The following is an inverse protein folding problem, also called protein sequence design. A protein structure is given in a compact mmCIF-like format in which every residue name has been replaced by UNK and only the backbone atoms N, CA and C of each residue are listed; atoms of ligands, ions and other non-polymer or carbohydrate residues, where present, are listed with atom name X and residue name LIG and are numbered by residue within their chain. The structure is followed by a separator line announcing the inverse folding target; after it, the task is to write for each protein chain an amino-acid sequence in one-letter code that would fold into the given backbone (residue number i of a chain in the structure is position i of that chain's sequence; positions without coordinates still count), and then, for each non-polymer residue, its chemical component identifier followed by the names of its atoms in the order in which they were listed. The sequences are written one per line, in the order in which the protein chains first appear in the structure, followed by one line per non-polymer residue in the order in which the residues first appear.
data_IF_877967608663
#
_entry.id   IF_877967608663
#
_cell.length_a   1.000
_cell.length_b   1.000
_cell.length_c   1.000
_cell.angle_alpha   90.00
_cell.angle_beta   90.00
_cell.angle_gamma   90.00
#
_symmetry.space_group_name_H-M   'P 1'
#
loop_
_entity.id
_entity.type
_entity.pdbx_description
1 polymer ?
#
# COMPACT_ATOMS: atom_id res chain seq x y z
N UNK A 1 11.97 -24.33 -1.58
CA UNK A 1 10.77 -23.83 -1.94
C UNK A 1 10.06 -22.62 -0.66
N UNK A 2 9.51 -21.65 -1.31
CA UNK A 2 9.75 -20.47 -0.21
C UNK A 2 7.71 -20.79 -0.01
N UNK A 3 7.83 -21.49 1.06
CA UNK A 3 6.02 -21.99 1.53
C UNK A 3 5.65 -20.63 1.92
N UNK A 4 5.59 -19.72 1.62
CA UNK A 4 4.84 -18.47 2.25
C UNK A 4 3.38 -18.99 2.32
N UNK A 5 2.22 -19.36 3.22
CA UNK A 5 1.18 -20.34 2.95
C UNK A 5 0.07 -18.63 3.55
N UNK A 6 -0.23 -18.23 1.89
CA UNK A 6 -0.48 -16.77 2.36
C UNK A 6 -2.48 -17.04 2.47
N UNK A 7 -3.15 -18.18 2.30
CA UNK A 7 -4.20 -19.08 2.62
C UNK A 7 -4.33 -18.90 4.14
N UNK A 8 -3.49 -19.30 4.89
CA UNK A 8 -3.49 -19.19 5.94
C UNK A 8 -3.24 -17.70 6.93
N UNK A 9 -2.60 -17.27 6.26
CA UNK A 9 -2.41 -15.61 6.62
C UNK A 9 -3.59 -15.30 6.48
N UNK A 10 -4.34 -15.16 5.46
CA UNK A 10 -6.27 -14.16 5.17
C UNK A 10 -6.73 -14.95 6.16
N UNK A 11 -6.66 -16.44 6.10
CA UNK A 11 -7.90 -16.64 7.37
C UNK A 11 -7.67 -16.62 8.87
N UNK A 12 -6.44 -16.26 8.97
CA UNK A 12 -5.94 -15.77 10.59
C UNK A 12 -6.25 -14.30 10.51
N UNK A 13 -5.82 -13.68 9.65
CA UNK A 13 -6.43 -12.30 9.99
C UNK A 13 -7.74 -12.09 9.80
N UNK A 14 -8.68 -12.60 9.21
CA UNK A 14 -10.20 -12.81 8.97
C UNK A 14 -10.74 -13.19 11.04
N UNK A 15 -9.97 -14.30 11.25
CA UNK A 15 -10.54 -14.92 12.65
C UNK A 15 -10.55 -13.44 13.61
N UNK A 16 -9.25 -13.31 13.60
CA UNK A 16 -8.27 -12.30 14.48
C UNK A 16 -9.49 -10.76 14.30
N UNK A 17 -9.02 -10.69 13.37
CA UNK A 17 -9.94 -9.21 12.81
C UNK A 17 -11.43 -9.44 13.73
N UNK A 18 -12.47 -10.37 13.14
CA UNK A 18 -14.06 -10.84 13.83
C UNK A 18 -13.75 -10.95 15.50
N UNK A 19 -12.78 -11.71 16.00
CA UNK A 19 -12.60 -11.46 17.25
C UNK A 19 -12.43 -10.14 18.20
N UNK A 20 -11.94 -9.28 17.27
CA UNK A 20 -11.74 -7.67 18.00
C UNK A 20 -12.58 -7.17 17.37
N UNK A 21 -13.99 -7.53 17.24
CA UNK A 21 -15.11 -6.63 16.20
C UNK A 21 -14.21 -5.49 15.16
N UNK A 22 -13.62 -6.26 14.18
CA UNK A 22 -13.02 -5.57 13.09
C UNK A 22 -13.92 -6.33 11.84
N UNK A 23 -13.33 -6.14 10.44
CA UNK A 23 -14.29 -6.83 9.34
C UNK A 23 -12.34 -6.71 8.28
N UNK A 24 -12.72 -7.39 7.75
CA UNK A 24 -11.55 -7.67 6.53
C UNK A 24 -12.10 -7.05 5.40
N UNK A 25 -11.54 -6.60 4.52
CA UNK A 25 -12.07 -6.24 3.28
C UNK A 25 -11.18 -6.36 2.17
N UNK A 26 -11.47 -7.60 1.49
CA UNK A 26 -10.90 -7.94 -0.27
C UNK A 26 -11.23 -6.93 -1.03
N UNK A 27 -10.36 -6.90 -2.00
CA UNK A 27 -9.74 -5.95 -2.55
C UNK A 27 -9.78 -7.00 -4.00
N UNK A 28 -10.51 -6.65 -5.39
CA UNK A 28 -9.90 -7.18 -6.47
C UNK A 28 -8.60 -6.82 -6.87
N UNK A 29 -7.26 -7.29 -6.94
CA UNK A 29 -6.19 -7.17 -7.25
C UNK A 29 -5.62 -6.61 -8.42
N UNK A 30 -6.42 -7.44 -9.39
CA UNK A 30 -6.10 -7.68 -11.13
C UNK A 30 -6.73 -6.68 -11.61
N UNK A 31 -8.21 -6.03 -11.15
CA UNK A 31 -8.41 -4.90 -11.48
C UNK A 31 -7.59 -3.66 -11.33
N UNK A 32 -7.55 -3.79 -9.56
CA UNK A 32 -6.71 -2.24 -8.53
C UNK A 32 -5.68 -1.79 -9.06
N UNK A 33 -4.48 -2.68 -9.19
CA UNK A 33 -3.36 -2.46 -9.88
C UNK A 33 -2.58 -1.87 -8.91
N UNK A 34 -2.66 -1.64 -7.54
CA UNK A 34 -2.20 -0.68 -6.57
C UNK A 34 -0.60 0.18 -7.02
N UNK A 35 -0.35 -1.12 -7.40
CA UNK A 35 1.27 -0.75 -7.38
C UNK A 35 2.04 0.00 -8.84
N UNK A 36 0.53 0.07 -9.75
CA UNK A 36 0.80 0.66 -11.14
C UNK A 36 0.59 2.02 -10.83
N UNK A 37 -0.82 2.34 -10.15
CA UNK A 37 -1.62 3.39 -10.44
C UNK A 37 -1.10 4.46 -9.25
N UNK A 38 -0.90 6.00 -9.96
CA UNK A 38 -1.17 7.09 -9.92
C UNK A 38 -2.36 7.93 -9.82
N UNK A 39 -2.62 8.40 -8.47
CA UNK A 39 -3.85 9.01 -8.17
C UNK A 39 -3.46 10.43 -8.77
N UNK A 40 -2.75 11.03 -9.10
CA UNK A 40 -2.45 12.55 -9.59
C UNK A 40 -2.61 12.54 -10.97
N UNK A 41 -1.98 11.89 -11.66
CA UNK A 41 -2.31 12.04 -13.22
C UNK A 41 -3.47 10.91 -13.58
N UNK A 42 -4.00 9.60 -12.45
CA UNK A 42 -4.94 9.01 -12.87
C UNK A 42 -4.52 7.93 -14.03
N UNK A 43 -3.11 7.67 -13.99
CA UNK A 43 -2.59 6.66 -14.99
C UNK A 43 -2.48 5.60 -14.45
N UNK A 44 -2.17 4.68 -15.04
CA UNK A 44 -1.43 3.22 -14.54
C UNK A 44 -0.21 2.86 -15.42
N UNK A 45 1.02 2.87 -14.58
CA UNK A 45 2.34 2.40 -15.48
C UNK A 45 3.07 1.53 -14.41
N UNK A 46 3.34 0.16 -15.37
CA UNK A 46 4.48 -0.66 -14.49
C UNK A 46 5.30 -0.28 -14.41
N UNK A 47 6.00 -0.75 -13.68
CA UNK A 47 7.13 -0.50 -12.50
C UNK A 47 7.78 -2.14 -11.96
N UNK A 48 9.21 -2.48 -12.44
CA UNK A 48 10.00 -3.20 -11.94
C UNK A 48 10.01 -3.72 -10.48
N UNK A 49 10.08 -5.02 -9.94
CA UNK A 49 9.94 -5.03 -8.80
C UNK A 49 11.19 -4.62 -8.47
N UNK A 50 12.16 -4.89 -8.65
CA UNK A 50 13.40 -4.03 -8.02
C UNK A 50 13.25 -2.41 -7.67
N UNK A 51 12.50 -1.90 -8.34
CA UNK A 51 12.06 -0.77 -8.16
C UNK A 51 11.37 -0.16 -7.43
N UNK A 52 11.32 0.46 -5.81
CA UNK A 52 10.98 0.47 -4.43
C UNK A 52 10.94 1.60 -4.03
N UNK A 53 10.82 2.70 -5.16
CA UNK A 53 10.49 4.12 -5.27
C UNK A 53 9.62 4.48 -6.55
N UNK A 54 8.77 5.60 -5.83
CA UNK A 54 7.90 5.88 -7.57
C UNK A 54 7.98 7.50 -7.20
N UNK A 55 7.46 8.20 -8.00
CA UNK A 55 7.58 9.34 -7.86
C UNK A 55 5.99 10.06 -8.40
N UNK A 56 5.44 10.83 -7.05
CA UNK A 56 4.14 10.90 -7.41
C UNK A 56 3.95 12.77 -7.12
N UNK A 57 3.73 13.19 -8.36
CA UNK A 57 3.90 14.68 -8.62
C UNK A 57 5.49 15.47 -8.34
N UNK A 58 5.93 15.91 -7.15
CA UNK A 58 6.99 16.07 -7.17
C UNK A 58 7.35 14.92 -6.33
N UNK A 59 6.47 14.44 -5.14
CA UNK A 59 7.40 13.77 -4.10
C UNK A 59 7.66 12.29 -4.61
N UNK A 60 8.79 12.21 -4.12
CA UNK A 60 9.35 10.76 -3.94
C UNK A 60 9.11 9.63 -2.74
N UNK A 61 7.75 8.87 -3.29
CA UNK A 61 7.22 7.64 -2.37
C UNK A 61 7.64 6.18 -2.31
N UNK A 62 8.07 5.76 -1.10
CA UNK A 62 8.34 3.91 -1.35
C UNK A 62 6.63 3.59 -1.59
N UNK A 63 7.35 2.94 -3.20
CA UNK A 63 5.99 1.81 -3.84
C UNK A 63 5.33 1.33 -3.03
N UNK A 64 5.44 0.53 -1.69
CA UNK A 64 4.62 -0.58 -1.25
C UNK A 64 3.63 0.49 0.02
N UNK A 65 4.57 1.51 0.85
CA UNK A 65 3.95 2.50 1.27
C UNK A 65 2.41 3.14 0.66
N UNK A 66 2.90 3.35 -0.42
CA UNK A 66 1.66 4.12 -1.22
C UNK A 66 0.69 3.23 -1.85
N UNK A 67 1.28 1.81 -2.48
CA UNK A 67 0.06 0.63 -2.38
C UNK A 67 -0.61 0.44 -1.20
N UNK A 68 -0.43 0.27 -0.01
CA UNK A 68 -1.09 0.49 0.98
C UNK A 68 -2.17 1.44 1.57
N UNK A 69 -1.61 3.07 0.77
CA UNK A 69 -2.37 4.30 1.26
C UNK A 69 -3.65 4.21 0.27
N UNK A 70 -3.09 3.99 -1.48
CA UNK A 70 -3.83 3.53 -2.61
C UNK A 70 -5.06 2.24 -1.91
N UNK A 71 -5.09 1.57 -1.36
CA UNK A 71 -5.71 0.02 -0.79
C UNK A 71 -6.29 -0.03 0.04
N UNK A 72 -6.14 1.66 1.29
CA UNK A 72 -6.55 1.98 2.58
C UNK A 72 -7.84 2.85 1.82
N UNK A 73 -7.67 3.69 0.83
CA UNK A 73 -8.81 4.58 0.14
C UNK A 73 -9.49 4.05 -0.89
N UNK A 74 -9.42 2.64 -1.10
CA UNK A 74 -10.56 2.16 -1.80
C UNK A 74 -11.69 2.60 -2.64
N UNK A 75 -12.58 2.88 -3.21
CA UNK A 75 -13.77 2.94 -3.63
C UNK A 75 -14.86 1.68 -3.39
N UNK A 76 -16.11 2.29 -3.12
CA UNK A 76 -17.15 1.52 -2.79
C UNK A 76 -17.34 0.18 -3.78
N UNK A 77 -16.31 0.29 -4.94
CA UNK A 77 -16.46 -1.32 -5.71
C UNK A 77 -15.55 -1.90 -5.45
N UNK A 78 -14.03 -1.47 -4.65
CA UNK A 78 -13.08 -2.17 -4.30
C UNK A 78 -12.67 -2.51 -5.57
N UNK A 79 -12.35 -1.70 -6.72
CA UNK A 79 -11.54 -2.04 -8.00
C UNK A 79 -10.74 -1.00 -8.02
N UNK A 80 -10.84 -0.05 -7.51
CA UNK A 80 -10.17 1.29 -7.76
C UNK A 80 -9.94 2.05 -6.86
N UNK A 81 -8.87 2.91 -6.64
CA UNK A 81 -9.05 3.63 -5.36
C UNK A 81 -9.63 5.01 -5.88
N UNK A 82 -10.49 5.59 -4.77
CA UNK A 82 -11.43 6.73 -4.83
C UNK A 82 -10.22 8.01 -4.81
N UNK A 83 -10.17 8.48 -5.91
CA UNK A 83 -8.99 9.67 -5.85
C UNK A 83 -9.42 10.74 -5.54
N UNK A 84 -10.55 11.17 -5.02
CA UNK A 84 -10.73 12.41 -3.98
C UNK A 84 -10.51 12.07 -2.64
N UNK A 85 -10.39 10.78 -2.06
CA UNK A 85 -10.08 10.46 -1.20
C UNK A 85 -8.50 10.43 -0.88
N UNK A 86 -8.04 10.02 -2.16
CA UNK A 86 -6.48 10.07 -2.34
C UNK A 86 -5.86 11.55 -1.92
N UNK A 87 -6.76 12.36 -2.78
CA UNK A 87 -5.77 14.08 -3.30
C UNK A 87 -6.09 14.30 -1.80
N UNK A 88 -7.30 14.49 -1.02
CA UNK A 88 -7.69 15.34 0.12
C UNK A 88 -6.74 14.29 1.34
N UNK A 89 -6.35 13.06 1.27
CA UNK A 89 -5.60 12.53 2.65
C UNK A 89 -3.56 12.13 2.02
N UNK A 90 -3.58 12.67 1.05
CA UNK A 90 -2.20 12.60 0.36
C UNK A 90 -0.81 12.89 1.67
N UNK A 91 -1.78 14.63 1.67
CA UNK A 91 -0.72 15.14 2.49
C UNK A 91 -0.31 14.66 3.81
N UNK A 92 -1.33 14.46 4.77
CA UNK A 92 -1.34 13.78 5.94
C UNK A 92 -0.40 11.81 5.64
N UNK A 93 -0.65 11.35 4.45
CA UNK A 93 0.52 10.07 3.93
C UNK A 93 1.16 10.71 4.33
N UNK A 94 2.07 11.62 3.42
CA UNK A 94 3.04 12.32 3.06
C UNK A 94 3.95 12.22 4.43
N UNK A 95 3.36 13.10 5.31
CA UNK A 95 4.00 13.63 6.59
C UNK A 95 4.04 12.20 7.43
N UNK A 96 3.68 11.17 7.61
CA UNK A 96 3.59 9.41 8.26
C UNK A 96 4.41 9.33 7.06
N UNK A 97 4.71 9.02 6.06
CA UNK A 97 5.91 8.64 5.10
C UNK A 97 7.20 8.77 5.56
N UNK A 98 7.55 10.43 5.55
CA UNK A 98 8.84 10.64 5.76
C UNK A 98 9.20 10.65 6.96
N UNK A 99 8.71 10.79 7.98
CA UNK A 99 8.76 10.04 8.96
C UNK A 99 8.66 8.69 9.49
N UNK A 100 8.30 7.71 8.78
CA UNK A 100 9.11 6.79 8.45
C UNK A 100 9.85 6.01 8.18
N UNK A 101 10.45 6.84 6.89
CA UNK A 101 11.50 6.93 5.93
C UNK A 101 13.00 7.41 6.77
N UNK A 102 12.57 8.29 7.83
CA UNK A 102 13.48 8.82 8.15
C UNK A 102 13.98 7.84 9.71
N UNK A 103 12.59 7.55 10.69
CA UNK A 103 13.27 6.68 11.61
C UNK A 103 14.11 5.34 11.36
N UNK A 104 13.50 4.86 9.59
CA UNK A 104 14.53 4.00 9.52
C UNK A 104 15.82 4.13 8.74
N UNK A 105 16.08 5.22 8.24
CA UNK A 105 17.50 5.46 8.16
C UNK A 105 18.23 5.42 9.33
N UNK A 106 18.03 6.21 10.51
CA UNK A 106 18.10 6.48 11.65
C UNK A 106 18.53 5.53 12.33
N UNK A 107 17.96 4.01 11.86
CA UNK A 107 17.93 3.10 12.44
C UNK A 107 19.27 1.79 11.57
N UNK A 108 19.52 2.51 10.53
CA UNK A 108 20.12 1.54 9.65
C UNK A 108 19.52 0.38 8.64
N UNK A 109 18.23 0.97 8.92
CA UNK A 109 17.57 -0.68 7.90
C UNK A 109 17.07 0.46 7.08
N UNK A 110 17.44 -0.65 5.67
CA UNK A 110 17.17 0.01 3.98
C UNK A 110 15.85 -0.95 4.15
N UNK A 111 15.13 -1.79 4.59
CA UNK A 111 14.14 -2.21 4.43
C UNK A 111 13.22 -2.84 5.81
N UNK A 112 12.04 -2.44 6.11
CA UNK A 112 11.24 -3.57 7.53
C UNK A 112 11.03 -5.03 6.47
N UNK A 113 11.35 -5.82 7.37
CA UNK A 113 11.15 -7.19 6.90
C UNK A 113 9.91 -7.11 6.28
N UNK A 114 8.89 -6.87 6.73
CA UNK A 114 7.30 -6.87 6.17
C UNK A 114 7.12 -5.93 4.96
N UNK A 115 7.97 -5.36 4.62
CA UNK A 115 7.64 -4.67 3.10
C UNK A 115 8.12 -5.75 2.07
N UNK A 116 7.84 -6.99 2.11
CA UNK A 116 7.41 -7.95 0.52
C UNK A 116 9.06 -8.43 0.15
N UNK A 117 9.45 -9.51 0.59
CA UNK A 117 10.17 -10.46 -0.02
C UNK A 117 10.23 -10.43 -1.45
#
# INVERSE_FOLDING_TARGET
MNNRCPALFVSLLKEKAEAYGGTVHEVDTASFRASQYDHVTGSYTKCRLSERWKTIGPYPVQRDLYSAYLLKNSDRTKKHADRTRCQEGFEAFMGMHDQTIQEMKERGMSRKGCFGF
#
